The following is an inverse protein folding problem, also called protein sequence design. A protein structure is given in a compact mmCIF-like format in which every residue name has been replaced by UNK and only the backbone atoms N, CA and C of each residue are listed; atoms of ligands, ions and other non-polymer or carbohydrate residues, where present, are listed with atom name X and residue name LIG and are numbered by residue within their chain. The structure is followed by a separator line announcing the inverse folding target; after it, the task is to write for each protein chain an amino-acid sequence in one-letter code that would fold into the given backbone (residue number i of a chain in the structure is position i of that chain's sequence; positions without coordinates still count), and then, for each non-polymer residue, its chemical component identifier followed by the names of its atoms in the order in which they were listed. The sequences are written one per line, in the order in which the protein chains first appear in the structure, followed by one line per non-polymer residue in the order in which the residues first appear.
data_IF_165395719150
#
_entry.id   IF_165395719150
#
_cell.length_a   1.000
_cell.length_b   1.000
_cell.length_c   1.000
_cell.angle_alpha   90.00
_cell.angle_beta   90.00
_cell.angle_gamma   90.00
#
_symmetry.space_group_name_H-M   'P 1'
#
loop_
_entity.id
_entity.type
_entity.pdbx_description
1 polymer ?
#
# COMPACT_ATOMS: atom_id res chain seq x y z
N UNK A 1 -4.57 18.10 -19.81
CA UNK A 1 -4.33 17.50 -18.92
C UNK A 1 -5.45 16.94 -18.35
N UNK A 2 -6.39 15.79 -18.62
CA UNK A 2 -7.27 14.68 -17.88
C UNK A 2 -6.51 14.25 -16.85
N UNK A 3 -7.96 14.36 -15.73
CA UNK A 3 -7.41 14.08 -14.09
C UNK A 3 -8.83 13.28 -14.09
N UNK A 4 -8.01 11.89 -13.53
CA UNK A 4 -9.41 11.53 -12.87
C UNK A 4 -8.75 10.93 -11.13
N UNK A 5 -9.10 11.68 -10.39
CA UNK A 5 -9.18 11.72 -9.22
C UNK A 5 -10.09 10.93 -7.84
N UNK A 6 -9.55 11.08 -6.76
CA UNK A 6 -9.51 10.60 -6.21
C UNK A 6 -11.33 8.82 -5.63
N UNK A 7 -10.58 8.42 -6.62
CA UNK A 7 -10.56 7.19 -6.52
C UNK A 7 -10.34 6.22 -5.77
N UNK A 8 -11.58 5.14 -5.03
CA UNK A 8 -11.05 4.04 -3.98
C UNK A 8 -11.78 3.01 -4.70
N UNK A 9 -10.93 1.86 -3.84
CA UNK A 9 -10.59 0.44 -3.48
C UNK A 9 -12.27 0.07 -3.75
N UNK A 10 -12.20 -0.55 -4.59
CA UNK A 10 -14.01 -1.34 -4.72
C UNK A 10 -14.14 -3.11 -3.99
N UNK A 11 -12.30 -3.62 -3.82
CA UNK A 11 -12.37 -4.59 -2.88
C UNK A 11 -10.67 -4.59 -2.69
N UNK A 12 -10.49 -5.21 -1.52
CA UNK A 12 -9.77 -5.42 -0.68
C UNK A 12 -9.30 -6.80 0.15
N UNK A 13 -8.15 -7.41 -0.04
CA UNK A 13 -7.87 -8.64 -0.15
C UNK A 13 -6.43 -8.87 0.70
N UNK A 14 -5.91 -9.50 1.55
CA UNK A 14 -4.87 -10.21 2.17
C UNK A 14 -4.23 -11.18 1.05
N UNK A 15 -3.11 -11.23 1.13
CA UNK A 15 -1.97 -12.35 0.29
C UNK A 15 -1.43 -13.30 1.39
N UNK A 16 -1.90 -14.46 1.66
CA UNK A 16 -0.77 -15.24 2.80
C UNK A 16 0.93 -14.59 1.88
N UNK A 17 1.87 -15.04 2.22
CA UNK A 17 3.48 -14.83 2.25
C UNK A 17 3.76 -16.42 3.40
N UNK A 18 4.41 -16.97 1.77
CA UNK A 18 5.23 -18.48 2.58
C UNK A 18 6.41 -18.27 3.54
N UNK A 19 6.31 -17.13 3.94
CA UNK A 19 7.00 -16.76 5.70
C UNK A 19 6.24 -17.15 6.88
N UNK A 20 6.33 -18.04 8.09
CA UNK A 20 5.40 -18.21 8.96
C UNK A 20 5.65 -16.87 9.91
N UNK A 21 6.53 -15.71 9.97
CA UNK A 21 6.20 -14.97 10.79
C UNK A 21 5.86 -13.39 10.51
N UNK A 22 4.71 -13.63 8.87
CA UNK A 22 4.41 -12.55 8.47
C UNK A 22 2.66 -12.45 9.15
N UNK A 23 2.26 -11.36 9.72
CA UNK A 23 1.22 -10.84 10.04
C UNK A 23 0.05 -10.44 9.23
N UNK A 24 -1.12 -11.14 9.79
CA UNK A 24 -2.56 -10.78 9.20
C UNK A 24 -2.71 -9.45 9.28
N UNK A 25 -3.58 -9.53 8.16
CA UNK A 25 -4.58 -8.27 8.04
C UNK A 25 -6.07 -8.42 9.02
N UNK A 26 -6.06 -7.82 9.84
CA UNK A 26 -7.67 -7.86 10.34
C UNK A 26 -8.71 -6.04 9.50
N UNK A 27 -9.57 -7.28 8.76
CA UNK A 27 -10.43 -6.02 8.17
C UNK A 27 -11.73 -5.65 8.84
N UNK A 28 -12.25 -4.20 9.11
CA UNK A 28 -13.11 -3.30 9.76
C UNK A 28 -14.29 -3.46 9.05
N UNK A 29 -15.33 -3.35 9.91
CA UNK A 29 -16.45 -3.29 9.00
C UNK A 29 -16.67 -2.02 7.51
N UNK A 30 -15.69 -1.06 8.12
CA UNK A 30 -15.33 -0.31 6.90
C UNK A 30 -14.46 -1.11 5.81
N UNK A 31 -14.98 -1.28 4.17
CA UNK A 31 -14.36 -1.69 3.48
C UNK A 31 -12.57 -1.00 2.81
N UNK A 32 -12.94 0.36 3.06
CA UNK A 32 -11.86 1.10 3.17
C UNK A 32 -10.81 1.36 4.28
N UNK A 33 -11.45 0.18 5.15
CA UNK A 33 -10.08 0.53 6.63
C UNK A 33 -9.41 -0.98 6.82
N UNK A 34 -8.45 -0.85 6.94
CA UNK A 34 -7.74 -2.27 7.00
C UNK A 34 -6.82 -1.63 8.43
N UNK A 35 -6.92 -2.63 9.70
CA UNK A 35 -6.19 -2.95 10.57
C UNK A 35 -5.36 -4.21 10.63
N UNK A 36 -4.03 -4.04 11.07
CA UNK A 36 -2.85 -4.64 11.28
C UNK A 36 -2.56 -4.26 12.98
N UNK A 37 -2.80 -5.25 13.76
CA UNK A 37 -2.75 -5.02 14.86
C UNK A 37 -1.62 -6.19 15.53
N UNK A 38 -0.65 -5.76 15.84
CA UNK A 38 0.71 -6.77 16.24
C UNK A 38 1.00 -6.44 17.94
N UNK A 39 0.94 -7.55 18.71
CA UNK A 39 1.74 -7.79 19.54
C UNK A 39 3.08 -8.56 19.42
N UNK A 40 4.21 -7.41 19.64
CA UNK A 40 5.85 -8.56 19.68
C UNK A 40 5.55 -8.91 21.28
N UNK A 41 6.04 -10.18 21.27
CA UNK A 41 6.33 -10.67 22.86
C UNK A 41 8.10 -10.40 22.42
N UNK A 42 8.21 -9.79 24.01
CA UNK A 42 9.83 -9.77 23.56
C UNK A 42 10.53 -11.44 24.24
N UNK A 43 10.59 -12.33 23.10
CA UNK A 43 11.38 -13.10 23.22
C UNK A 43 12.24 -12.86 22.06
N UNK A 44 13.57 -12.91 22.66
CA UNK A 44 14.22 -13.35 22.07
C UNK A 44 15.37 -12.67 21.05
N UNK A 45 16.64 -12.08 21.37
CA UNK A 45 17.52 -12.03 20.23
C UNK A 45 17.53 -12.69 19.28
N UNK A 46 17.16 -12.37 18.22
CA UNK A 46 17.11 -12.61 16.77
C UNK A 46 16.40 -11.96 16.01
N UNK A 47 17.07 -11.31 15.29
CA UNK A 47 16.58 -10.09 14.27
C UNK A 47 15.80 -10.66 13.31
N UNK A 48 14.14 -11.06 13.04
CA UNK A 48 13.62 -11.56 12.37
C UNK A 48 12.74 -10.02 11.78
N UNK A 49 13.03 -9.97 11.18
CA UNK A 49 11.97 -8.67 10.49
C UNK A 49 10.48 -9.46 10.31
N UNK A 50 10.25 -9.08 11.31
CA UNK A 50 8.74 -9.20 11.47
C UNK A 50 7.82 -8.01 9.99
N UNK A 51 7.19 -8.86 9.21
CA UNK A 51 5.99 -8.43 8.00
C UNK A 51 4.93 -8.60 8.04
N UNK A 52 3.85 -7.39 7.35
CA UNK A 52 2.63 -7.92 7.01
C UNK A 52 2.54 -9.00 6.53
N UNK A 53 1.54 -9.11 6.16
CA UNK A 53 0.55 -10.05 4.67
C UNK A 53 0.77 -9.08 3.36
N UNK A 54 1.05 -9.01 2.38
CA UNK A 54 0.96 -8.17 1.64
C UNK A 54 -1.14 -7.70 1.66
N UNK A 55 -1.42 -6.65 1.27
CA UNK A 55 -2.41 -6.21 1.40
C UNK A 55 -2.98 -5.47 -0.50
N UNK A 56 -3.98 -5.75 -0.70
CA UNK A 56 -4.25 -5.53 -2.12
C UNK A 56 -5.38 -4.40 -2.74
N UNK A 57 -5.75 -3.37 -2.76
CA UNK A 57 -6.62 -2.40 -2.96
C UNK A 57 -6.97 -2.19 -4.38
N UNK A 58 -8.09 -3.14 -4.77
CA UNK A 58 -8.08 -4.08 -6.16
C UNK A 58 -9.44 -3.07 -6.76
N UNK A 59 -9.43 -3.30 -8.00
CA UNK A 59 -11.11 -2.87 -8.83
C UNK A 59 -11.54 -1.29 -8.36
N UNK A 60 -10.43 0.00 -8.93
CA UNK A 60 -10.24 1.18 -8.38
C UNK A 60 -11.60 1.59 -9.49
N UNK A 61 -12.61 1.98 -9.13
CA UNK A 61 -13.82 2.12 -10.24
C UNK A 61 -13.93 3.69 -10.74
N UNK A 62 -13.20 3.36 -12.30
CA UNK A 62 -12.61 4.20 -12.84
C UNK A 62 -14.16 4.34 -13.66
N UNK A 63 -14.29 5.58 -14.09
CA UNK A 63 -14.95 6.01 -15.24
C UNK A 63 -15.31 6.13 -16.60
N UNK A 64 -16.46 7.13 -17.32
CA UNK A 64 -15.36 7.65 -18.71
C UNK A 64 -14.62 8.30 -18.42
N UNK A 65 -14.14 9.32 -17.45
CA UNK A 65 -13.76 10.21 -17.70
C UNK A 65 -11.72 10.38 -16.88
N UNK A 66 -11.57 8.42 -17.49
CA UNK A 66 -10.11 7.92 -17.43
C UNK A 66 -9.14 8.44 -18.63
N UNK A 67 -8.41 8.97 -18.52
CA UNK A 67 -7.77 9.24 -19.27
C UNK A 67 -7.56 8.12 -20.57
N UNK A 68 -7.41 8.45 -22.12
CA UNK A 68 -7.08 7.59 -22.83
C UNK A 68 -5.66 6.90 -23.09
N UNK A 69 -4.42 8.02 -22.63
CA UNK A 69 -3.38 7.76 -22.49
C UNK A 69 -2.85 8.15 -21.15
N UNK A 70 -2.96 7.04 -20.35
CA UNK A 70 -2.40 7.25 -19.34
C UNK A 70 -1.19 7.61 -18.59
N UNK A 71 -0.35 8.80 -18.96
CA UNK A 71 1.06 9.30 -18.28
C UNK A 71 1.52 9.57 -17.13
N UNK A 72 0.46 9.15 -15.90
CA UNK A 72 1.22 8.94 -14.77
C UNK A 72 0.08 8.93 -13.67
N UNK A 73 0.69 7.94 -12.27
CA UNK A 73 -0.49 7.24 -11.16
C UNK A 73 -0.07 8.06 -9.96
N UNK A 74 -0.73 8.92 -9.18
CA UNK A 74 -0.82 9.09 -7.80
C UNK A 74 -1.39 8.56 -6.84
N UNK A 75 -0.90 7.53 -6.03
CA UNK A 75 -1.20 7.07 -5.01
C UNK A 75 -1.50 7.90 -3.30
N UNK A 76 -2.24 8.08 -2.63
CA UNK A 76 -2.44 8.72 -1.99
C UNK A 76 -3.13 7.71 -0.25
N UNK A 77 -2.56 7.57 0.73
CA UNK A 77 -2.33 6.99 1.69
C UNK A 77 -2.67 7.64 2.59
N UNK A 78 -3.84 7.13 3.81
CA UNK A 78 -3.70 7.55 5.28
C UNK A 78 -3.67 6.61 6.17
N UNK A 79 -2.67 6.70 6.45
CA UNK A 79 -1.90 5.45 7.46
C UNK A 79 -1.83 5.76 8.85
N UNK A 80 -2.33 5.10 9.90
CA UNK A 80 -1.91 5.56 11.42
C UNK A 80 -0.90 4.14 11.65
N UNK A 81 0.29 4.56 12.04
CA UNK A 81 1.61 3.48 12.79
C UNK A 81 1.75 3.77 14.35
N UNK A 82 2.08 2.91 14.78
CA UNK A 82 2.46 2.33 16.11
C UNK A 82 3.51 2.34 16.10
N UNK A 83 4.63 2.84 16.69
CA UNK A 83 5.60 2.15 16.82
C UNK A 83 6.73 2.28 15.32
N UNK A 84 7.80 1.79 15.26
CA UNK A 84 8.12 1.65 13.98
C UNK A 84 8.08 0.69 12.74
N UNK A 85 6.96 1.23 12.25
CA UNK A 85 6.77 0.65 11.01
C UNK A 85 7.15 1.39 9.47
N UNK A 86 7.36 0.85 8.73
CA UNK A 86 7.62 1.21 7.06
C UNK A 86 7.15 0.69 5.97
N UNK A 87 7.27 1.09 4.88
CA UNK A 87 6.87 0.57 4.00
C UNK A 87 7.89 -0.06 2.99
N UNK A 88 7.52 -1.14 2.70
CA UNK A 88 8.51 -2.74 2.49
C UNK A 88 8.03 -2.71 0.97
N UNK A 89 6.99 -2.67 0.81
CA UNK A 89 6.54 -2.49 -0.54
C UNK A 89 5.47 -1.81 -0.54
N UNK A 90 5.52 -1.05 -1.89
CA UNK A 90 4.07 -0.26 -2.84
C UNK A 90 4.38 -0.31 -3.98
N UNK A 91 3.22 -1.53 -4.42
CA UNK A 91 3.82 -1.05 -6.12
C UNK A 91 2.27 -1.35 -7.00
N UNK A 92 2.21 -1.35 -8.18
CA UNK A 92 1.22 -1.55 -8.98
C UNK A 92 0.90 -3.30 -9.45
N UNK A 93 -0.34 -3.86 -9.11
CA UNK A 93 -0.58 -5.08 -9.56
C UNK A 93 -1.53 -5.62 -10.50
N UNK A 94 -0.92 -6.23 -10.88
CA UNK A 94 -1.96 -6.83 -12.26
C UNK A 94 -2.72 -8.41 -12.85
N UNK A 95 -3.33 -8.82 -12.49
CA UNK A 95 -3.43 -10.68 -13.13
C UNK A 95 -2.97 -11.06 -12.06
N UNK A 96 -2.50 -10.69 -10.62
CA UNK A 96 -1.61 -11.50 -10.09
C UNK A 96 -0.65 -11.10 -9.45
N UNK A 97 0.29 -10.47 -10.50
CA UNK A 97 1.75 -9.92 -10.23
C UNK A 97 1.61 -8.77 -9.94
N UNK A 98 2.89 -8.66 -9.48
CA UNK A 98 3.58 -7.14 -8.90
C UNK A 98 3.91 -6.92 -10.77
N UNK A 99 3.57 -5.83 -11.07
CA UNK A 99 3.97 -5.12 -12.48
C UNK A 99 4.75 -3.61 -12.77
N UNK A 100 5.00 -3.46 -11.91
CA UNK A 100 5.28 -2.06 -11.40
C UNK A 100 7.01 -2.06 -10.33
N UNK A 101 7.76 -0.77 -10.80
CA UNK A 101 8.63 -0.76 -9.90
C UNK A 101 8.01 -0.65 -8.12
N UNK A 102 8.86 -1.04 -7.27
CA UNK A 102 8.41 -0.70 -6.19
C UNK A 102 8.88 0.98 -5.09
N UNK A 103 7.21 1.72 -4.51
CA UNK A 103 7.62 3.03 -5.16
C UNK A 103 7.91 3.67 -3.22
N UNK A 104 8.43 2.42 -2.63
CA UNK A 104 8.93 2.82 -1.37
C UNK A 104 9.83 3.94 -1.39
N UNK A 105 9.81 4.10 0.30
CA UNK A 105 10.87 5.54 0.39
C UNK A 105 11.30 4.98 1.54
N UNK A 106 11.79 3.71 1.54
CA UNK A 106 13.07 3.64 2.64
C UNK A 106 13.92 4.83 3.09
N UNK A 107 13.20 5.18 4.64
CA UNK A 107 14.15 6.42 4.89
C UNK A 107 14.76 5.39 6.11
N UNK A 108 16.03 5.37 6.32
CA UNK A 108 16.46 4.40 7.64
C UNK A 108 16.35 4.87 8.36
N UNK A 109 16.23 6.50 8.69
CA UNK A 109 16.38 7.41 10.05
C UNK A 109 15.14 8.01 10.23
N UNK A 110 13.67 7.16 10.41
CA UNK A 110 12.62 7.82 10.63
C UNK A 110 12.78 8.34 12.13
N UNK A 111 12.96 9.26 12.31
CA UNK A 111 12.33 9.46 13.99
C UNK A 111 11.04 9.23 14.48
N UNK A 112 10.69 8.35 15.58
CA UNK A 112 10.01 7.60 15.84
C UNK A 112 8.69 8.96 15.51
N UNK A 113 7.53 8.07 15.45
CA UNK A 113 6.20 8.89 15.09
C UNK A 113 4.90 7.67 16.27
N UNK A 114 5.76 7.81 17.66
CA UNK A 114 4.21 7.31 18.39
C UNK A 114 2.37 7.86 17.98
N UNK A 115 1.87 7.23 17.36
CA UNK A 115 0.42 7.29 17.33
C UNK A 115 0.33 8.22 15.73
N UNK A 116 1.66 8.76 14.72
CA UNK A 116 0.71 10.04 13.90
C UNK A 116 -0.26 9.04 12.89
N UNK A 117 -1.17 10.02 12.35
CA UNK A 117 -1.53 9.74 11.33
C UNK A 117 -0.92 10.93 10.05
N UNK A 118 -0.22 9.73 8.90
CA UNK A 118 0.01 10.56 8.30
C UNK A 118 -0.24 10.12 6.55
N UNK A 119 -0.40 11.01 5.99
CA UNK A 119 -0.35 10.95 4.90
C UNK A 119 0.52 10.59 3.58
N UNK A 120 0.00 9.62 3.17
CA UNK A 120 1.55 9.20 2.23
C UNK A 120 1.43 8.95 0.84
N UNK A 121 2.31 9.99 0.00
CA UNK A 121 2.09 10.22 -1.37
C UNK A 121 3.09 9.34 -1.94
N UNK A 122 3.11 8.46 -3.29
CA UNK A 122 3.81 7.96 -3.81
C UNK A 122 3.43 7.99 -5.44
N UNK A 123 4.53 8.43 -6.48
CA UNK A 123 4.24 8.38 -7.75
C UNK A 123 3.37 10.29 -8.37
N UNK A 124 3.19 10.48 -9.02
CA UNK A 124 2.54 11.44 -9.39
C UNK A 124 2.47 12.00 -11.18
N UNK A 125 2.40 12.97 -11.51
CA UNK A 125 2.10 13.18 -12.99
C UNK A 125 3.77 12.66 -13.90
N UNK A 126 3.38 12.21 -14.77
CA UNK A 126 4.82 11.70 -15.25
C UNK A 126 5.23 10.69 -14.55
N UNK A 127 4.39 10.12 -13.26
CA UNK A 127 5.56 8.53 -13.26
C UNK A 127 4.54 7.43 -13.34
N UNK A 128 4.71 6.45 -14.11
CA UNK A 128 4.19 4.85 -14.47
C UNK A 128 4.68 4.01 -13.75
N UNK A 129 5.63 4.37 -12.63
CA UNK A 129 6.00 3.48 -11.75
C UNK A 129 6.94 2.08 -12.55
N UNK A 130 7.73 2.42 -13.71
CA UNK A 130 8.51 1.91 -14.03
C UNK A 130 7.43 0.97 -14.96
N UNK A 131 6.29 0.68 -15.02
CA UNK A 131 5.47 -0.07 -15.93
C UNK A 131 4.82 0.87 -17.18
N UNK A 132 4.28 -0.24 -18.28
CA UNK A 132 3.29 0.27 -19.13
C UNK A 132 2.31 0.40 -18.62
N UNK A 133 1.29 1.38 -18.40
CA UNK A 133 0.05 1.12 -17.99
C UNK A 133 -1.05 1.34 -18.53
N UNK A 134 -1.83 0.94 -19.10
CA UNK A 134 -2.99 1.17 -20.67
C UNK A 134 -4.74 0.78 -19.88
N UNK A 135 -5.52 2.09 -20.16
CA UNK A 135 -6.26 2.27 -19.69
C UNK A 135 -7.82 1.04 -19.64
N UNK A 136 -7.38 0.34 -20.29
CA UNK A 136 -7.95 -1.50 -20.43
C UNK A 136 -7.53 -1.95 -19.17
N UNK A 137 -6.13 -2.26 -19.19
CA UNK A 137 -5.79 -2.62 -17.76
C UNK A 137 -6.23 -2.24 -16.47
N UNK A 138 -6.35 -1.13 -16.55
CA UNK A 138 -6.78 -0.13 -15.01
C UNK A 138 -8.43 -0.19 -15.05
N UNK A 139 -8.82 -0.93 -16.36
CA UNK A 139 -10.40 -1.34 -16.12
C UNK A 139 -10.89 -2.40 -15.21
N UNK A 140 -9.62 -3.44 -15.49
CA UNK A 140 -9.91 -4.92 -15.12
C UNK A 140 -9.49 -4.83 -13.83
N UNK A 141 -10.61 -5.49 -13.31
CA UNK A 141 -10.58 -5.68 -11.71
C UNK A 141 -9.60 -6.13 -10.78
N UNK A 142 -8.62 -6.90 -11.61
CA UNK A 142 -7.69 -7.42 -10.87
C UNK A 142 -6.46 -6.28 -10.95
N UNK A 143 -6.69 -5.03 -11.59
CA UNK A 143 -5.73 -4.36 -11.56
C UNK A 143 -5.63 -3.23 -9.86
N UNK A 144 -4.90 -2.54 -9.79
CA UNK A 144 -4.64 -2.01 -8.08
C UNK A 144 -3.48 -1.88 -7.86
N UNK A 145 -3.24 -1.69 -6.49
CA UNK A 145 -1.80 -1.65 -5.73
C UNK A 145 -1.54 -2.44 -5.02
N UNK A 146 -0.44 -3.09 -4.82
CA UNK A 146 0.04 -4.15 -3.27
C UNK A 146 0.68 -3.37 -2.32
N UNK A 147 0.50 -3.44 -1.17
CA UNK A 147 1.47 -2.68 -0.12
C UNK A 147 1.61 -3.78 0.96
N UNK A 148 2.77 -3.29 1.69
CA UNK A 148 3.22 -4.87 2.48
C UNK A 148 3.73 -3.49 3.72
N UNK A 149 4.17 -3.90 4.82
CA UNK A 149 4.75 -3.24 5.75
C UNK A 149 5.50 -3.75 6.39
N UNK A 150 6.58 -3.27 7.34
CA UNK A 150 8.02 -4.19 8.28
C UNK A 150 8.11 -3.24 9.50
N UNK A 151 7.83 -4.29 10.29
CA UNK A 151 8.87 -3.59 11.65
C UNK A 151 10.03 -3.46 11.66
N UNK A 152 10.95 -2.28 12.52
CA UNK A 152 11.83 -2.08 12.62
C UNK A 152 12.75 -3.32 13.32
N UNK A 153 13.73 -4.10 13.23
CA UNK A 153 14.41 -4.95 13.81
C UNK A 153 14.66 -4.58 14.95
N UNK A 154 15.00 -3.36 15.16
CA UNK A 154 16.21 -3.30 16.71
C UNK A 154 15.22 -2.16 17.81
N UNK A 155 14.09 -3.00 17.99
CA UNK A 155 12.94 -2.35 18.80
C UNK A 155 12.00 -3.19 18.77
N UNK A 156 11.75 -3.66 20.33
CA UNK A 156 10.65 -4.91 20.06
C UNK A 156 9.53 -4.15 21.03
N UNK A 157 8.47 -3.36 20.40
CA UNK A 157 7.59 -2.41 21.00
C UNK A 157 6.17 -2.77 20.30
N UNK A 158 5.43 -2.77 20.56
CA UNK A 158 3.72 -3.06 20.18
C UNK A 158 3.90 -2.20 18.98
N UNK A 159 4.31 -2.54 18.10
CA UNK A 159 4.58 -2.15 16.87
C UNK A 159 3.11 -2.38 16.10
N UNK A 160 2.32 -1.66 14.75
CA UNK A 160 1.75 -1.32 14.66
C UNK A 160 1.04 -1.13 13.15
N UNK A 161 0.38 -1.20 11.81
CA UNK A 161 0.33 -0.18 11.18
C UNK A 161 -1.78 -0.37 10.83
N UNK A 162 -2.33 0.51 10.63
CA UNK A 162 -3.46 0.61 9.91
C UNK A 162 -3.44 1.63 8.99
N UNK A 163 -4.38 0.91 7.50
CA UNK A 163 -4.38 1.87 6.60
C UNK A 163 -5.62 2.39 7.11
N UNK A 164 -6.04 3.23 7.02
CA UNK A 164 -7.40 4.05 6.70
C UNK A 164 -8.13 4.36 5.64
N UNK A 165 -7.02 4.91 4.61
CA UNK A 165 -7.60 5.55 3.00
C UNK A 165 -6.89 5.09 2.04
N UNK A 166 -7.39 4.57 0.79
CA UNK A 166 -6.31 4.33 -0.21
C UNK A 166 -6.99 4.86 -1.40
N UNK A 167 -6.49 6.05 -2.08
CA UNK A 167 -6.70 6.92 -3.08
C UNK A 167 -5.62 6.62 -4.26
N UNK A 168 -6.46 7.11 -5.31
CA UNK A 168 -5.64 6.56 -6.50
C UNK A 168 -5.73 8.25 -7.78
N UNK A 169 -4.81 8.66 -8.19
CA UNK A 169 -5.53 9.54 -9.26
C UNK A 169 -4.55 9.60 -10.80
N UNK A 170 -5.26 9.43 -11.87
CA UNK A 170 -4.70 9.47 -13.12
C UNK A 170 -4.63 10.45 -13.83
N UNK A 171 -3.58 10.60 -14.48
CA UNK A 171 -2.81 11.64 -14.84
C UNK A 171 -3.04 10.93 -16.53
N UNK A 172 -3.33 12.20 -17.64
CA UNK A 172 -2.87 11.89 -19.02
C UNK A 172 -4.06 12.55 -19.44
N UNK A 173 -4.07 12.07 -20.83
CA UNK A 173 -4.94 12.71 -22.41
C UNK A 173 -6.03 11.87 -22.65
#
# INVERSE_FOLDING_TARGET
MAIQSNLFPAQIIDQTTDTFDDIEWQFLNDPQTVRNIRHISNSSVGAVRERTWFINFLHFKVDETLPNVITGIKLITKCRRRGRVFDETIAIRYGGNIVSDNKTSYISDVEQHLYNNDIMTYGGEGDLWGAVITSDMVRDPSWGITMRFQAHPMYPHNDGMQVDQVQICFYGE
#
